data_IF_835418004433
#
_entry.id   IF_835418004433
#
_cell.length_a   1.000
_cell.length_b   1.000
_cell.length_c   1.000
_cell.angle_alpha   90.00
_cell.angle_beta   90.00
_cell.angle_gamma   90.00
#
_symmetry.space_group_name_H-M   'P 1'
#
loop_
_entity.id
_entity.type
_entity.pdbx_description
1 polymer ?
#
# COMPACT_ATOMS: atom_id res chain seq x y z
N UNK A 1 1.33 -11.79 -10.51
CA UNK A 1 1.70 -11.95 -9.17
C UNK A 1 2.73 -13.39 -9.46
N UNK A 2 3.87 -13.62 -8.08
CA UNK A 2 4.69 -14.64 -7.90
C UNK A 2 4.18 -15.94 -8.41
N UNK A 3 5.34 -16.61 -8.84
CA UNK A 3 4.59 -17.82 -9.35
C UNK A 3 5.00 -18.63 -7.65
N UNK A 4 4.33 -19.82 -8.05
CA UNK A 4 4.27 -20.72 -6.34
C UNK A 4 5.66 -21.00 -6.46
N UNK A 5 6.79 -21.30 -7.21
CA UNK A 5 7.93 -21.28 -6.89
C UNK A 5 8.60 -20.14 -6.11
N UNK A 6 8.21 -18.97 -6.72
CA UNK A 6 8.68 -18.39 -5.21
C UNK A 6 8.24 -18.38 -4.00
N UNK A 7 6.62 -18.98 -3.57
CA UNK A 7 6.65 -18.81 -2.04
C UNK A 7 7.37 -19.99 -1.31
N UNK A 8 7.93 -20.77 -2.49
CA UNK A 8 8.36 -22.28 -1.90
C UNK A 8 10.22 -22.10 -1.11
N UNK A 9 10.84 -20.84 -1.79
CA UNK A 9 12.11 -20.55 -1.50
C UNK A 9 12.41 -20.25 0.03
N UNK A 10 13.46 -20.24 0.79
CA UNK A 10 13.69 -20.39 1.91
C UNK A 10 13.58 -18.55 2.53
N UNK A 11 12.96 -18.68 3.46
CA UNK A 11 12.87 -17.04 3.60
C UNK A 11 13.90 -16.13 3.64
N UNK A 12 15.02 -16.42 3.75
CA UNK A 12 16.46 -15.83 3.23
C UNK A 12 16.49 -14.90 1.87
N UNK A 13 16.10 -16.31 0.99
CA UNK A 13 16.33 -16.23 -0.23
C UNK A 13 15.11 -14.96 -1.03
N UNK A 14 13.87 -15.35 -0.01
CA UNK A 14 13.05 -14.68 -0.94
C UNK A 14 13.57 -13.21 -0.75
N UNK A 15 13.25 -12.72 0.56
CA UNK A 15 13.90 -11.81 1.35
C UNK A 15 15.17 -10.72 0.50
N UNK A 16 16.34 -11.66 0.27
CA UNK A 16 17.05 -11.08 -0.76
C UNK A 16 16.58 -10.67 -2.17
N UNK A 17 15.86 -11.18 -2.50
CA UNK A 17 14.94 -10.84 -3.79
C UNK A 17 14.52 -10.14 -3.88
N UNK A 18 13.80 -9.82 -2.84
CA UNK A 18 12.65 -8.52 -2.87
C UNK A 18 13.06 -7.54 -1.81
N UNK A 19 14.33 -7.42 -1.30
CA UNK A 19 15.61 -6.31 -0.89
C UNK A 19 15.90 -5.57 -2.69
N UNK A 20 16.36 -6.71 -3.05
CA UNK A 20 17.25 -5.93 -4.15
C UNK A 20 16.36 -5.59 -5.61
N UNK A 21 15.31 -6.21 -5.46
CA UNK A 21 13.70 -5.84 -5.95
C UNK A 21 13.40 -4.20 -5.95
N UNK A 22 13.15 -4.09 -4.20
CA UNK A 22 12.63 -2.61 -3.73
C UNK A 22 14.18 -1.92 -3.92
N UNK A 23 15.24 -2.29 -4.30
CA UNK A 23 16.15 -1.49 -3.41
C UNK A 23 16.54 -0.71 -5.63
N UNK A 24 16.16 -1.74 -6.01
CA UNK A 24 16.15 -1.07 -8.39
C UNK A 24 15.30 -0.13 -8.03
N UNK A 25 13.90 -0.65 -7.70
CA UNK A 25 12.71 0.10 -7.78
C UNK A 25 12.46 1.46 -6.80
N UNK A 26 13.57 1.87 -5.82
CA UNK A 26 13.45 3.22 -5.11
C UNK A 26 14.58 4.04 -5.95
N UNK A 27 15.54 3.45 -6.77
CA UNK A 27 16.58 4.09 -7.31
C UNK A 27 16.63 4.59 -8.57
N UNK A 28 15.75 3.76 -9.36
CA UNK A 28 15.02 4.11 -10.68
C UNK A 28 13.71 3.97 -10.64
N UNK A 29 13.40 4.87 -11.69
CA UNK A 29 11.81 5.17 -12.66
C UNK A 29 11.42 3.66 -12.76
N UNK A 30 10.39 3.01 -12.91
CA UNK A 30 10.23 1.82 -13.53
C UNK A 30 10.40 1.22 -14.96
N UNK A 31 10.67 2.05 -15.83
CA UNK A 31 11.01 2.15 -16.84
C UNK A 31 12.27 1.96 -17.19
N UNK A 32 13.60 2.68 -15.95
CA UNK A 32 14.30 2.34 -16.19
C UNK A 32 15.05 0.86 -15.21
N UNK A 33 14.51 0.87 -14.61
CA UNK A 33 14.40 -0.79 -13.51
C UNK A 33 14.85 -1.33 -14.93
N UNK A 34 15.78 -2.52 -13.76
CA UNK A 34 16.55 -3.57 -15.14
C UNK A 34 16.67 -4.82 -13.86
N UNK A 35 15.99 -6.00 -14.55
CA UNK A 35 16.03 -6.89 -14.22
C UNK A 35 17.23 -7.73 -13.68
N UNK A 36 18.16 -7.08 -14.93
CA UNK A 36 19.83 -7.65 -14.66
C UNK A 36 20.39 -7.23 -13.25
N UNK A 37 20.31 -5.97 -12.97
CA UNK A 37 20.67 -5.50 -11.59
C UNK A 37 19.98 -6.12 -10.39
N UNK A 38 18.70 -6.10 -10.84
CA UNK A 38 17.97 -7.27 -9.56
C UNK A 38 18.77 -8.50 -9.38
N UNK A 39 18.64 -9.28 -10.60
CA UNK A 39 19.37 -10.71 -10.34
C UNK A 39 20.91 -10.48 -10.26
N UNK A 40 21.74 -9.75 -10.36
CA UNK A 40 22.70 -9.49 -9.85
C UNK A 40 22.96 -9.49 -8.23
N UNK A 41 22.68 -8.58 -7.89
CA UNK A 41 21.80 -7.88 -6.91
C UNK A 41 21.46 -8.94 -5.67
N UNK A 42 20.20 -9.96 -5.93
CA UNK A 42 20.24 -10.98 -5.28
C UNK A 42 20.85 -11.93 -5.20
N UNK A 43 22.19 -12.34 -6.42
CA UNK A 43 23.05 -13.17 -6.56
C UNK A 43 22.17 -14.45 -6.94
N UNK A 44 21.38 -13.92 -7.60
CA UNK A 44 20.65 -15.59 -8.49
C UNK A 44 20.71 -15.70 -9.98
N UNK A 45 20.49 -16.83 -10.29
CA UNK A 45 20.58 -16.66 -12.29
C UNK A 45 19.35 -16.30 -12.84
N UNK A 46 19.90 -15.52 -14.01
CA UNK A 46 18.96 -15.07 -14.36
C UNK A 46 18.13 -16.37 -14.51
N UNK A 47 17.81 -17.36 -15.03
CA UNK A 47 16.72 -18.13 -15.45
C UNK A 47 15.89 -18.22 -14.22
N UNK A 48 16.67 -18.30 -12.93
CA UNK A 48 15.42 -18.43 -11.56
C UNK A 48 14.91 -17.26 -11.43
N UNK A 49 14.99 -16.33 -12.26
CA UNK A 49 14.32 -15.00 -11.93
C UNK A 49 12.64 -15.59 -12.66
N UNK A 50 12.94 -15.83 -14.25
CA UNK A 50 11.58 -16.22 -14.77
C UNK A 50 10.99 -17.07 -14.06
N UNK A 51 11.43 -18.24 -13.11
CA UNK A 51 10.79 -19.35 -12.35
C UNK A 51 10.10 -18.67 -11.71
N UNK A 52 10.34 -17.44 -10.98
CA UNK A 52 9.66 -16.68 -9.94
C UNK A 52 8.72 -15.24 -10.22
N UNK A 53 8.93 -15.02 -11.17
CA UNK A 53 7.99 -14.04 -12.04
C UNK A 53 8.20 -13.83 -13.67
N UNK A 54 6.72 -13.73 -13.58
CA UNK A 54 6.77 -13.51 -15.25
C UNK A 54 7.55 -12.65 -15.98
N UNK A 55 7.93 -11.40 -15.80
CA UNK A 55 8.28 -9.90 -16.11
C UNK A 55 8.62 -9.05 -15.14
N UNK A 56 9.22 -7.90 -15.12
CA UNK A 56 9.67 -6.74 -14.63
C UNK A 56 8.22 -6.23 -14.19
N UNK A 57 6.95 -5.84 -14.24
CA UNK A 57 5.92 -5.58 -13.98
C UNK A 57 5.32 -6.45 -12.63
N UNK A 58 5.51 -7.96 -12.83
CA UNK A 58 4.90 -8.59 -11.83
C UNK A 58 5.72 -8.64 -10.66
N UNK A 59 6.97 -8.58 -10.71
CA UNK A 59 7.74 -8.53 -8.84
C UNK A 59 7.83 -7.24 -8.75
N UNK A 60 7.72 -6.19 -9.66
CA UNK A 60 6.86 -4.57 -9.31
C UNK A 60 5.51 -4.52 -8.84
N UNK A 61 4.93 -5.07 -9.03
CA UNK A 61 3.22 -5.13 -8.65
C UNK A 61 3.42 -5.86 -7.42
N UNK A 62 4.17 -7.49 -7.23
CA UNK A 62 4.20 -7.52 -6.08
C UNK A 62 4.76 -6.87 -4.49
N UNK A 63 6.00 -6.08 -4.74
CA UNK A 63 5.94 -5.18 -4.06
C UNK A 63 5.30 -4.32 -4.00
N UNK A 64 4.40 -3.24 -4.91
CA UNK A 64 3.27 -2.65 -4.61
C UNK A 64 2.50 -2.75 -3.63
N UNK A 65 1.97 -4.32 -3.73
CA UNK A 65 1.31 -5.30 -2.84
C UNK A 65 1.35 -5.73 -1.76
N UNK A 66 2.90 -6.05 -1.21
CA UNK A 66 3.36 -6.14 -0.06
C UNK A 66 2.85 -4.48 0.85
N UNK A 67 3.62 -3.95 0.26
CA UNK A 67 3.31 -2.37 0.57
C UNK A 67 1.56 -1.69 0.89
N UNK A 68 1.20 -2.29 0.36
CA UNK A 68 -0.38 -1.87 0.15
C UNK A 68 -0.85 -2.82 1.83
N UNK A 69 -0.29 -3.82 1.63
CA UNK A 69 -0.99 -4.78 2.64
C UNK A 69 -0.83 -4.00 4.09
N UNK A 70 0.71 -3.80 4.08
CA UNK A 70 1.01 -3.20 5.12
C UNK A 70 0.80 -1.62 5.78
N UNK A 71 0.33 -0.74 5.13
CA UNK A 71 -0.29 0.21 4.97
C UNK A 71 -1.54 -0.07 5.79
N UNK A 72 -2.41 -1.23 5.32
CA UNK A 72 -4.12 -1.72 5.51
C UNK A 72 -3.91 -2.15 7.00
N UNK A 73 -2.54 -2.66 7.25
CA UNK A 73 -2.36 -3.50 8.81
C UNK A 73 -1.84 -1.82 9.63
N UNK A 74 -1.86 -0.67 9.58
CA UNK A 74 -1.73 0.36 10.09
C UNK A 74 -3.12 1.12 10.07
N UNK A 75 -3.73 1.01 8.90
CA UNK A 75 -5.35 1.49 9.51
C UNK A 75 -5.88 0.45 10.04
N UNK A 76 -6.24 -0.44 10.15
CA UNK A 76 -6.82 -1.80 11.43
C UNK A 76 -5.75 -1.40 12.38
N UNK A 77 -4.90 -1.01 12.49
CA UNK A 77 -4.63 -0.69 14.01
C UNK A 77 -4.98 0.60 14.53
N UNK A 78 -5.05 1.73 13.66
CA UNK A 78 -4.94 2.76 14.05
C UNK A 78 -6.85 2.85 14.38
N UNK A 79 -7.47 2.13 13.48
CA UNK A 79 -9.21 2.35 14.36
C UNK A 79 -9.36 1.23 15.39
N UNK A 80 -8.61 0.76 15.55
CA UNK A 80 -8.70 -0.49 17.00
C UNK A 80 -8.60 0.50 17.92
N UNK A 81 -7.94 1.12 18.35
CA UNK A 81 -6.87 2.15 19.12
C UNK A 81 -7.78 3.50 19.35
N UNK A 82 -8.69 3.45 18.60
CA UNK A 82 -9.93 4.60 18.53
C UNK A 82 -11.14 3.88 18.87
N UNK A 83 -11.28 3.23 19.24
CA UNK A 83 -12.34 2.62 19.79
C UNK A 83 -13.58 2.51 19.13
N UNK A 84 -13.61 2.76 17.68
CA UNK A 84 -14.39 2.97 17.05
C UNK A 84 -14.69 4.24 16.44
N UNK A 85 -13.75 5.39 16.75
CA UNK A 85 -14.38 7.09 16.80
C UNK A 85 -13.64 6.97 15.53
N UNK A 86 -14.00 7.46 14.25
CA UNK A 86 -14.00 7.59 12.92
C UNK A 86 -12.88 8.76 13.14
N UNK A 87 -13.05 9.81 13.97
CA UNK A 87 -12.32 11.13 13.85
C UNK A 87 -11.28 11.75 14.77
N UNK A 88 -11.23 10.26 15.75
CA UNK A 88 -10.03 10.10 16.35
C UNK A 88 -8.92 9.24 15.54
N UNK A 89 -9.53 8.06 14.87
CA UNK A 89 -8.81 7.08 13.66
C UNK A 89 -8.34 8.26 13.01
N UNK A 90 -9.08 9.23 12.48
CA UNK A 90 -8.75 9.91 10.76
C UNK A 90 -7.73 10.97 11.66
N UNK A 91 -7.50 11.48 13.03
CA UNK A 91 -6.21 12.39 13.68
C UNK A 91 -5.21 11.47 13.49
N UNK A 92 -5.41 10.24 13.85
CA UNK A 92 -3.84 9.51 14.08
C UNK A 92 -3.35 8.91 12.95
N UNK A 93 -4.26 8.62 11.95
CA UNK A 93 -3.61 8.55 10.41
C UNK A 93 -3.00 9.79 9.13
N UNK A 94 -3.71 10.73 10.12
CA UNK A 94 -3.29 12.31 9.56
C UNK A 94 -1.64 12.24 10.19
N UNK A 95 -1.74 12.59 11.50
CA UNK A 95 -0.67 12.45 12.05
C UNK A 95 0.82 11.41 11.78
N UNK A 96 0.09 10.12 11.44
CA UNK A 96 1.12 9.72 11.17
C UNK A 96 1.36 9.91 9.57
N UNK A 97 0.56 10.28 9.26
CA UNK A 97 0.88 10.83 7.30
C UNK A 97 2.15 11.90 7.91
N UNK A 98 1.97 12.66 8.34
CA UNK A 98 2.57 14.08 8.70
C UNK A 98 4.10 13.68 9.02
N UNK A 99 4.34 12.78 10.21
CA UNK A 99 5.23 12.53 11.02
C UNK A 99 6.46 12.16 10.69
N UNK A 100 7.95 12.70 11.21
CA UNK A 100 8.89 12.68 10.48
C UNK A 100 9.17 10.85 10.55
N UNK A 101 8.75 10.20 11.02
CA UNK A 101 9.18 8.42 11.05
C UNK A 101 8.56 7.85 9.90
N UNK A 102 7.61 8.64 8.96
CA UNK A 102 6.86 8.28 8.14
C UNK A 102 7.65 8.74 7.06
N UNK A 103 8.35 10.25 7.01
CA UNK A 103 9.57 10.87 6.10
C UNK A 103 10.63 9.77 5.36
N UNK A 104 11.04 9.15 6.46
CA UNK A 104 12.09 8.09 5.52
C UNK A 104 11.62 7.49 4.28
N UNK A 105 10.74 6.70 5.44
CA UNK A 105 10.14 5.20 4.61
C UNK A 105 9.06 5.95 3.28
N UNK A 106 8.52 6.83 3.42
CA UNK A 106 8.09 7.66 2.66
C UNK A 106 8.80 8.05 0.90
N UNK A 107 9.91 8.68 1.48
CA UNK A 107 10.64 9.31 -0.23
C UNK A 107 10.62 7.85 -0.88
N UNK A 108 11.28 6.29 -0.12
CA UNK A 108 11.42 5.62 -0.91
C UNK A 108 9.95 5.25 -1.78
N UNK A 109 9.04 4.96 -0.90
CA UNK A 109 7.22 4.96 -1.30
C UNK A 109 6.74 5.50 -2.60
N UNK A 110 7.00 6.97 -2.41
CA UNK A 110 6.87 8.07 -3.58
C UNK A 110 7.30 7.88 -4.76
N UNK A 111 8.58 7.41 -4.95
CA UNK A 111 9.00 6.73 -6.34
C UNK A 111 8.00 5.84 -7.07
N UNK A 112 7.78 5.10 -6.12
CA UNK A 112 6.68 3.44 -6.33
C UNK A 112 5.56 4.37 -6.44
N UNK A 113 4.85 4.76 -5.66
CA UNK A 113 3.38 5.76 -5.62
C UNK A 113 3.55 6.15 -7.16
N UNK A 114 4.34 7.39 -7.57
CA UNK A 114 4.54 8.00 -8.25
C UNK A 114 3.86 7.68 -9.81
N UNK A 115 4.32 6.72 -9.79
CA UNK A 115 4.16 5.90 -11.24
C UNK A 115 2.12 6.37 -11.72
N UNK A 116 1.68 6.83 -12.59
CA UNK A 116 0.49 6.85 -13.06
C UNK A 116 -0.63 5.70 -12.69
N UNK A 117 0.07 5.00 -13.37
CA UNK A 117 -0.93 3.35 -13.42
C UNK A 117 -1.14 2.95 -12.22
N UNK A 118 -0.24 3.03 -11.40
CA UNK A 118 -0.08 2.38 -9.50
C UNK A 118 -1.05 3.29 -8.86
N UNK A 119 -0.95 4.52 -9.18
CA UNK A 119 -2.02 5.48 -8.40
C UNK A 119 -3.38 4.77 -9.04
N UNK A 120 -3.41 4.90 -10.43
CA UNK A 120 -4.87 4.43 -10.90
C UNK A 120 -5.32 2.74 -10.17
N UNK A 121 -4.24 2.13 -9.94
CA UNK A 121 -4.56 0.91 -9.47
C UNK A 121 -5.07 0.97 -7.88
N UNK A 122 -4.46 2.26 -7.24
CA UNK A 122 -4.72 2.16 -5.50
C UNK A 122 -6.22 2.73 -5.49
N UNK A 123 -6.77 3.66 -6.16
CA UNK A 123 -7.64 4.34 -6.04
C UNK A 123 -8.58 3.63 -6.88
N UNK A 124 -8.53 2.73 -7.60
CA UNK A 124 -9.54 1.56 -8.26
C UNK A 124 -9.57 0.93 -7.21
N UNK A 125 -8.94 0.03 -6.33
CA UNK A 125 -9.05 -0.76 -4.90
C UNK A 125 -9.68 -0.21 -4.11
N UNK A 126 -9.26 1.47 -3.44
CA UNK A 126 -9.63 1.87 -2.61
C UNK A 126 -11.08 2.13 -3.19
N UNK A 127 -11.94 2.76 -4.10
CA UNK A 127 -12.77 3.12 -4.36
C UNK A 127 -14.15 2.15 -4.78
N UNK A 128 -13.42 1.30 -5.65
CA UNK A 128 -13.98 -0.42 -5.89
C UNK A 128 -14.41 -1.33 -4.72
N UNK A 129 -13.06 -1.80 -3.86
CA UNK A 129 -13.79 -2.19 -2.89
C UNK A 129 -15.04 -2.44 -2.38
N UNK A 130 -15.44 -3.67 -2.21
CA UNK A 130 -16.50 -3.97 -1.76
C UNK A 130 -16.47 -4.20 -0.37
N UNK A 131 -17.57 -3.60 0.39
CA UNK A 131 -17.87 -3.44 1.65
C UNK A 131 -18.15 -4.74 2.46
N UNK A 132 -18.04 -5.72 2.30
CA UNK A 132 -18.00 -7.33 2.40
C UNK A 132 -16.34 -8.23 2.15
N UNK A 133 -15.13 -7.13 1.62
CA UNK A 133 -14.02 -7.55 1.33
C UNK A 133 -13.53 -7.45 2.81
N UNK A 134 -13.34 -7.55 3.77
CA UNK A 134 -13.09 -7.85 5.15
C UNK A 134 -11.63 -7.29 5.52
N UNK A 135 -10.77 -7.45 4.14
CA UNK A 135 -9.08 -7.23 4.27
C UNK A 135 -8.97 -5.81 3.15
N UNK A 136 -10.11 -4.80 2.94
CA UNK A 136 -9.84 -3.88 2.25
C UNK A 136 -9.82 -2.54 3.45
N UNK A 137 -9.79 -1.69 3.38
CA UNK A 137 -10.03 -0.28 4.31
C UNK A 137 -11.44 -0.01 4.39
N UNK A 138 -11.95 0.20 3.79
CA UNK A 138 -13.32 0.25 3.54
C UNK A 138 -13.92 -0.66 4.68
N UNK A 139 -13.47 -2.79 4.18
CA UNK A 139 -14.17 -3.12 5.19
C UNK A 139 -13.30 -3.36 6.47
N UNK A 140 -12.32 -2.78 6.40
CA UNK A 140 -12.05 -2.36 8.17
C UNK A 140 -12.56 -1.59 8.98
N UNK A 141 -13.20 -0.43 8.22
CA UNK A 141 -13.50 0.55 8.73
C UNK A 141 -15.16 0.56 8.99
N UNK A 142 -15.38 -0.58 8.29
CA UNK A 142 -17.11 -0.46 8.35
C UNK A 142 -16.97 -1.73 9.51
N UNK A 143 -16.39 -2.49 10.03
CA UNK A 143 -16.21 -3.42 11.00
C UNK A 143 -15.75 -2.99 12.14
N UNK A 144 -15.37 -2.18 12.27
CA UNK A 144 -14.47 -1.05 13.49
C UNK A 144 -14.99 -0.13 13.62
N UNK A 145 -16.08 0.54 12.90
CA UNK A 145 -16.28 1.95 13.46
C UNK A 145 -17.94 2.23 14.36
N UNK A 146 -17.91 2.50 15.44
CA UNK A 146 -18.96 2.13 16.13
C UNK A 146 -19.66 3.04 16.32
N UNK A 147 -20.86 2.57 15.15
CA UNK A 147 -21.93 3.60 14.80
C UNK A 147 -23.08 4.40 15.52
N UNK A 148 -22.68 4.29 16.98
CA UNK A 148 -23.36 4.66 17.99
C UNK A 148 -22.81 6.21 18.21
N UNK A 149 -21.44 5.68 18.13
CA UNK A 149 -20.70 7.43 17.75
C UNK A 149 -21.30 8.60 16.76
N UNK A 150 -21.90 7.59 16.32
CA UNK A 150 -21.94 9.04 14.04
C UNK A 150 -24.19 9.02 14.58
N UNK A 151 -23.74 10.16 13.82
CA UNK A 151 -25.55 10.52 13.88
C UNK A 151 -25.72 9.76 12.11
N UNK A 152 -25.70 8.19 12.40
CA UNK A 152 -26.19 7.90 11.10
C UNK A 152 -27.17 6.59 11.22
N UNK A 153 -28.02 6.16 10.55
CA UNK A 153 -29.77 6.23 10.97
C UNK A 153 -29.56 4.66 10.03
N UNK A 154 -28.81 4.23 9.50
CA UNK A 154 -28.89 2.84 8.12
C UNK A 154 -27.00 2.93 7.70
N UNK A 155 -26.96 1.88 7.17
CA UNK A 155 -25.60 1.18 6.07
C UNK A 155 -25.06 1.87 5.48
N UNK A 156 -26.31 2.27 4.46
CA UNK A 156 -25.95 3.55 3.27
C UNK A 156 -25.47 4.48 3.72
N UNK A 157 -25.90 5.25 4.78
CA UNK A 157 -25.59 6.39 5.60
C UNK A 157 -23.63 6.24 6.03
N UNK A 158 -23.33 5.00 6.48
CA UNK A 158 -22.67 4.59 6.97
C UNK A 158 -21.11 4.64 6.19
N UNK A 159 -21.59 3.82 5.09
CA UNK A 159 -20.95 4.02 4.06
C UNK A 159 -20.61 4.86 2.86
N UNK A 160 -21.47 5.89 3.23
CA UNK A 160 -20.97 7.06 1.86
C UNK A 160 -20.37 8.27 2.98
N UNK A 161 -20.29 7.99 4.58
CA UNK A 161 -19.49 8.50 5.41
C UNK A 161 -17.59 8.30 5.19
N UNK A 162 -17.61 6.50 5.23
CA UNK A 162 -16.58 6.52 4.49
C UNK A 162 -16.19 6.25 3.59
N UNK A 163 -16.66 6.51 2.49
CA UNK A 163 -16.30 7.00 0.76
C UNK A 163 -15.78 8.32 0.99
N UNK A 164 -16.59 9.29 2.04
CA UNK A 164 -16.29 10.59 2.20
C UNK A 164 -14.76 10.28 2.84
N UNK A 165 -14.32 9.86 4.04
CA UNK A 165 -13.47 9.52 4.91
C UNK A 165 -11.67 9.18 3.78
N UNK A 166 -12.67 7.81 2.97
CA UNK A 166 -11.39 7.45 1.85
C UNK A 166 -11.41 8.55 0.82
N UNK A 167 -11.87 9.11 0.41
CA UNK A 167 -11.86 10.15 -0.47
C UNK A 167 -10.86 11.75 -0.01
N UNK A 168 -10.89 11.81 1.25
CA UNK A 168 -10.06 12.89 1.84
C UNK A 168 -8.37 12.63 2.23
N UNK A 169 -8.82 10.81 2.63
CA UNK A 169 -7.42 9.99 2.54
C UNK A 169 -6.44 9.90 1.65
N UNK A 170 -7.13 9.47 0.73
CA UNK A 170 -6.54 9.38 -0.90
C UNK A 170 -6.11 10.72 -1.23
N UNK A 171 -6.44 11.85 -1.03
CA UNK A 171 -6.81 13.62 -1.41
C UNK A 171 -5.48 13.69 -0.42
N UNK A 172 -5.09 13.32 0.37
CA UNK A 172 -4.11 13.75 1.52
C UNK A 172 -3.00 12.99 0.87
N UNK A 173 -2.86 11.85 0.74
CA UNK A 173 -1.99 10.80 0.38
C UNK A 173 -1.24 11.20 -1.30
N UNK A 174 -2.13 11.50 -1.82
CA UNK A 174 -2.30 11.85 -3.38
C UNK A 174 -1.05 13.22 -2.88
N UNK A 175 -1.43 14.07 -2.12
CA UNK A 175 -0.51 15.90 -1.62
C UNK A 175 0.88 15.55 -0.76
N UNK A 176 0.86 14.60 -0.37
CA UNK A 176 2.00 14.31 0.48
C UNK A 176 3.35 13.25 -0.18
N UNK A 177 2.71 12.23 -0.83
CA UNK A 177 3.38 11.22 -1.69
C UNK A 177 3.54 11.22 -3.29
N UNK A 178 2.48 12.33 -3.69
CA UNK A 178 2.72 12.49 -5.25
C UNK A 178 2.84 13.76 -5.27
N UNK A 179 2.42 14.69 -4.75
CA UNK A 179 2.73 16.17 -5.34
C UNK A 179 4.26 16.85 -4.45
N UNK A 180 4.61 16.04 -3.03
CA UNK A 180 5.48 16.59 -2.53
C UNK A 180 5.59 17.96 -1.79
N UNK A 181 6.50 18.17 -0.95
CA UNK A 181 6.33 19.36 -0.07
C UNK A 181 6.79 21.06 -0.75
N UNK A 182 5.97 21.07 -2.02
CA UNK A 182 6.08 22.57 -1.96
C UNK A 182 5.47 22.72 -1.06
N UNK A 183 5.44 23.61 -0.06
CA UNK A 183 5.22 24.59 0.65
C UNK A 183 6.04 25.26 1.56
#
# INVERSE_FOLDING_TARGET
MPKETFYRLPDEKRERIMAAAEREFLENSFEAASINRIIKEAAIPRGSFYQYFEDKKDIFLYIVSTHKNEAFGFVESFIKDSDGDVFSFMRKAIDFMISAECSEKVEGMKRIFSQPWVFDMIVSDTMKGKQEEANTPKGIMFKYIDKNQLNVENDDELIALINIFASISLGLFFKIFIMGKNM
#
